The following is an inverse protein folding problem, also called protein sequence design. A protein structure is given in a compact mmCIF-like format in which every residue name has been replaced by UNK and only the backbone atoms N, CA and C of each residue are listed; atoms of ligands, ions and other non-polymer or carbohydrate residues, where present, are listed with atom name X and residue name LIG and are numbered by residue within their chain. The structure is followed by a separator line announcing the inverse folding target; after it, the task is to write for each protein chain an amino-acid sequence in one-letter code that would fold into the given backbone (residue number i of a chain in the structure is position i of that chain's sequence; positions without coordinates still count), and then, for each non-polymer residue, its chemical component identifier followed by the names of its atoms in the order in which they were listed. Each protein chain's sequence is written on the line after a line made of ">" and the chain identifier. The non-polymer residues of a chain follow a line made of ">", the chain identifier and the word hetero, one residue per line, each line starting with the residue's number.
data_IF_760700994869
#
_entry.id   IF_760700994869
#
_cell.length_a   1.000
_cell.length_b   1.000
_cell.length_c   1.000
_cell.angle_alpha   90.00
_cell.angle_beta   90.00
_cell.angle_gamma   90.00
#
_symmetry.space_group_name_H-M   'P 1'
#
loop_
_entity.id
_entity.type
_entity.pdbx_description
1 polymer ?
#
# COMPACT_ATOMS: atom_id res chain seq x y z
N UNK A 1 29.14 -47.11 -2.41
CA UNK A 1 29.11 -47.00 -3.96
C UNK A 1 28.02 -46.65 -4.77
N UNK A 2 27.61 -45.56 -5.06
CA UNK A 2 26.92 -45.07 -6.30
C UNK A 2 26.79 -43.36 -6.30
N UNK A 3 27.61 -42.60 -6.98
CA UNK A 3 27.62 -41.05 -7.20
C UNK A 3 25.83 -40.96 -7.98
N UNK A 4 25.07 -40.71 -8.39
CA UNK A 4 23.76 -39.54 -8.91
C UNK A 4 24.27 -38.37 -9.02
N UNK A 5 24.39 -37.68 -10.18
CA UNK A 5 24.99 -36.90 -11.13
C UNK A 5 23.87 -35.47 -10.81
N UNK A 6 23.75 -33.99 -10.18
CA UNK A 6 22.84 -33.39 -10.38
C UNK A 6 23.07 -32.65 -11.78
N UNK A 7 21.76 -32.65 -12.28
CA UNK A 7 21.99 -31.65 -13.80
C UNK A 7 21.58 -30.48 -13.95
N UNK A 8 22.55 -29.58 -13.91
CA UNK A 8 22.41 -28.21 -13.98
C UNK A 8 21.47 -27.96 -15.37
N UNK A 9 20.36 -27.35 -15.04
CA UNK A 9 19.76 -27.09 -16.50
C UNK A 9 19.72 -25.18 -16.37
N UNK A 10 20.48 -24.98 -17.37
CA UNK A 10 21.18 -23.54 -17.64
C UNK A 10 19.82 -23.03 -18.84
N UNK A 11 19.02 -21.76 -18.33
CA UNK A 11 18.23 -21.60 -19.37
C UNK A 11 19.17 -20.02 -20.13
N UNK A 12 18.73 -20.43 -21.28
CA UNK A 12 19.38 -19.17 -22.10
C UNK A 12 19.08 -17.79 -21.84
N UNK A 13 19.60 -16.67 -21.58
CA UNK A 13 19.54 -14.96 -20.78
C UNK A 13 18.86 -14.41 -22.68
N UNK A 14 17.84 -14.30 -22.66
CA UNK A 14 17.42 -13.15 -23.99
C UNK A 14 18.03 -11.77 -23.71
N UNK A 15 18.78 -11.35 -23.81
CA UNK A 15 19.39 -9.85 -23.55
C UNK A 15 18.20 -9.38 -24.82
N UNK A 16 17.23 -8.58 -24.87
CA UNK A 16 16.55 -7.69 -25.26
C UNK A 16 17.20 -6.26 -25.55
N UNK A 17 17.66 -6.33 -26.42
CA UNK A 17 18.24 -4.50 -26.44
C UNK A 17 17.97 -3.71 -26.82
N UNK A 18 17.58 -2.67 -25.60
CA UNK A 18 16.95 -1.30 -25.76
C UNK A 18 17.31 -0.35 -26.74
N UNK A 19 16.42 -0.26 -27.96
CA UNK A 19 16.70 0.83 -29.18
C UNK A 19 16.51 2.45 -28.77
N UNK A 20 17.12 3.72 -29.15
CA UNK A 20 17.54 4.58 -28.92
C UNK A 20 16.22 5.15 -28.80
N UNK A 21 15.62 6.48 -27.42
CA UNK A 21 14.94 7.12 -27.67
C UNK A 21 14.63 7.97 -28.09
N UNK A 22 13.47 8.64 -29.01
CA UNK A 22 13.33 9.59 -30.05
C UNK A 22 13.63 10.93 -29.26
N UNK A 23 14.39 11.50 -29.31
CA UNK A 23 14.42 13.06 -28.99
C UNK A 23 13.16 13.84 -29.01
N UNK A 24 12.49 14.59 -27.87
CA UNK A 24 11.42 15.34 -28.20
C UNK A 24 12.40 16.82 -28.21
N UNK A 25 11.87 16.87 -29.02
CA UNK A 25 12.01 18.30 -29.87
C UNK A 25 11.38 19.53 -28.98
N UNK A 26 11.85 20.26 -28.25
CA UNK A 26 11.44 21.65 -27.29
C UNK A 26 11.05 22.14 -28.67
N UNK A 27 9.22 22.83 -28.41
CA UNK A 27 8.35 23.52 -28.88
C UNK A 27 7.96 24.83 -28.34
N UNK A 28 8.13 25.95 -29.26
CA UNK A 28 8.10 27.09 -28.80
C UNK A 28 7.00 27.47 -28.10
N UNK A 29 7.87 28.20 -26.48
CA UNK A 29 6.96 28.96 -25.59
C UNK A 29 5.41 29.43 -26.01
N UNK A 30 4.27 29.02 -25.70
CA UNK A 30 3.58 29.96 -25.72
C UNK A 30 3.05 29.77 -24.24
N UNK A 31 3.11 31.97 -24.41
CA UNK A 31 2.41 32.16 -22.88
C UNK A 31 1.07 32.31 -23.49
N UNK A 32 0.62 31.34 -23.04
CA UNK A 32 -1.15 30.93 -22.47
C UNK A 32 -1.31 31.35 -21.46
N UNK A 33 -2.31 32.57 -21.57
CA UNK A 33 -3.55 32.99 -20.31
C UNK A 33 -4.15 32.14 -19.37
N UNK A 34 -3.25 31.96 -18.34
CA UNK A 34 -4.31 30.17 -17.43
C UNK A 34 -5.94 31.11 -17.36
N UNK A 35 -6.71 30.04 -17.91
CA UNK A 35 -7.85 30.32 -17.39
C UNK A 35 -8.17 30.14 -15.70
N UNK A 36 -8.78 31.13 -15.07
CA UNK A 36 -8.77 31.42 -13.13
C UNK A 36 -9.69 29.94 -13.50
N UNK A 37 -9.11 29.10 -12.22
CA UNK A 37 -9.55 27.99 -11.78
C UNK A 37 -11.09 28.11 -11.01
N UNK A 38 -12.46 27.55 -11.21
CA UNK A 38 -13.35 28.11 -10.48
C UNK A 38 -12.86 27.35 -9.42
N UNK A 39 -13.23 27.78 -8.17
CA UNK A 39 -13.04 27.49 -7.09
C UNK A 39 -13.88 26.38 -6.60
N UNK A 40 -12.98 25.13 -6.20
CA UNK A 40 -13.60 24.25 -6.00
C UNK A 40 -14.88 24.45 -4.61
N UNK A 41 -15.72 24.59 -4.68
CA UNK A 41 -16.98 24.55 -3.66
C UNK A 41 -16.90 23.55 -3.32
N UNK A 42 -16.86 23.53 -1.96
CA UNK A 42 -16.44 22.30 -1.41
C UNK A 42 -17.44 21.09 -1.56
N UNK A 43 -17.04 20.14 -1.81
CA UNK A 43 -18.05 18.66 -1.92
C UNK A 43 -18.58 18.40 -1.06
N UNK A 44 -19.45 18.75 -0.31
CA UNK A 44 -20.78 18.69 0.61
C UNK A 44 -20.44 17.16 0.43
N UNK A 45 -20.52 16.34 1.58
CA UNK A 45 -20.48 14.89 1.92
C UNK A 45 -21.84 14.44 1.68
N UNK A 46 -22.32 13.75 0.16
CA UNK A 46 -23.40 13.22 0.38
C UNK A 46 -23.20 12.54 0.95
N UNK A 47 -24.12 12.26 2.39
CA UNK A 47 -24.53 11.79 3.29
C UNK A 47 -25.65 10.93 2.69
N UNK A 48 -24.95 9.75 2.07
CA UNK A 48 -26.18 8.98 1.37
C UNK A 48 -27.06 8.39 2.55
N UNK A 49 -28.43 7.52 2.30
CA UNK A 49 -29.41 7.38 3.40
C UNK A 49 -29.28 6.90 4.30
N UNK A 50 -29.32 7.85 6.17
CA UNK A 50 -28.75 7.19 7.08
C UNK A 50 -28.83 6.00 7.66
N UNK A 51 -29.11 4.84 6.57
CA UNK A 51 -29.30 3.02 7.16
C UNK A 51 -28.08 2.82 7.25
N UNK A 52 -27.11 3.19 6.40
CA UNK A 52 -25.68 3.07 6.16
C UNK A 52 -24.89 3.11 6.90
N UNK A 53 -24.89 4.14 7.93
CA UNK A 53 -23.83 4.90 8.29
C UNK A 53 -23.49 4.61 9.40
N UNK A 54 -24.72 4.21 10.11
CA UNK A 54 -24.73 3.86 11.86
C UNK A 54 -24.58 2.17 11.73
N UNK A 55 -23.97 1.37 11.11
CA UNK A 55 -23.69 -0.21 11.54
C UNK A 55 -22.54 -0.30 12.20
N UNK A 56 -22.52 -1.02 13.56
CA UNK A 56 -21.03 -0.90 14.25
C UNK A 56 -19.90 -0.98 13.18
N UNK A 57 -19.85 -2.10 12.12
CA UNK A 57 -19.13 -2.53 10.87
C UNK A 57 -18.43 -1.28 10.75
N UNK A 58 -19.25 -0.23 10.43
CA UNK A 58 -19.04 1.17 9.85
C UNK A 58 -18.32 1.82 10.64
N UNK A 59 -18.52 2.15 11.84
CA UNK A 59 -17.82 3.11 12.66
C UNK A 59 -16.98 2.03 13.01
N UNK A 60 -16.45 1.09 13.04
CA UNK A 60 -15.04 0.35 13.30
C UNK A 60 -14.38 0.55 12.21
N UNK A 61 -14.40 0.44 10.56
CA UNK A 61 -13.87 0.40 9.65
C UNK A 61 -13.94 2.38 9.71
N UNK A 62 -14.01 3.06 9.86
CA UNK A 62 -13.87 4.00 9.72
C UNK A 62 -12.80 4.77 11.30
N UNK A 63 -12.65 4.29 12.66
CA UNK A 63 -11.97 4.18 13.18
C UNK A 63 -10.49 3.74 13.13
N UNK A 64 -10.68 2.62 11.73
CA UNK A 64 -9.43 1.70 11.69
C UNK A 64 -8.51 2.69 10.44
N UNK A 65 -9.78 3.22 9.76
CA UNK A 65 -9.14 3.85 8.56
C UNK A 65 -8.58 5.32 9.44
N UNK A 66 -9.00 5.74 10.63
CA UNK A 66 -8.43 7.37 11.07
C UNK A 66 -7.47 6.79 11.64
N UNK A 67 -6.77 5.70 12.49
CA UNK A 67 -5.64 4.99 13.03
C UNK A 67 -5.09 5.21 12.25
N UNK A 68 -5.28 4.49 11.07
CA UNK A 68 -3.75 4.11 9.92
C UNK A 68 -3.72 5.26 9.42
N UNK A 69 -4.70 6.84 8.88
CA UNK A 69 -4.14 7.93 8.59
C UNK A 69 -3.41 8.85 9.63
N UNK A 70 -3.84 8.96 11.05
CA UNK A 70 -2.93 9.62 11.37
C UNK A 70 -1.19 8.62 11.90
N UNK A 71 -1.58 7.31 12.02
CA UNK A 71 0.01 7.04 12.07
C UNK A 71 0.75 7.11 10.57
N UNK A 72 0.40 6.62 9.70
CA UNK A 72 1.09 7.29 8.68
C UNK A 72 1.68 8.75 8.37
N UNK A 73 1.13 9.34 9.00
CA UNK A 73 1.86 11.23 9.15
C UNK A 73 3.36 10.84 10.15
N UNK A 74 4.30 9.75 9.42
CA UNK A 74 5.53 10.19 9.98
C UNK A 74 6.05 11.20 9.39
N UNK A 75 7.08 11.48 10.30
CA UNK A 75 8.40 12.62 9.67
C UNK A 75 9.37 11.50 8.75
N UNK A 76 9.86 12.31 7.97
CA UNK A 76 10.70 11.38 6.87
C UNK A 76 12.11 11.71 7.32
N UNK A 77 13.06 10.81 7.24
CA UNK A 77 14.40 11.21 7.65
C UNK A 77 15.28 11.54 6.33
N UNK A 78 14.97 11.67 4.94
CA UNK A 78 15.71 11.87 3.88
C UNK A 78 16.11 10.37 3.49
N UNK A 79 16.45 9.31 3.76
CA UNK A 79 16.89 7.82 3.56
C UNK A 79 15.53 7.02 3.41
N UNK A 80 15.43 6.76 2.10
CA UNK A 80 14.00 6.30 1.26
C UNK A 80 14.25 4.79 1.34
N UNK A 81 15.33 4.15 1.91
CA UNK A 81 14.65 2.64 2.55
C UNK A 81 14.27 2.51 3.84
N UNK A 82 14.43 4.41 4.89
CA UNK A 82 13.98 3.97 5.76
C UNK A 82 12.55 4.12 6.24
N UNK A 83 12.37 5.11 5.27
CA UNK A 83 10.92 6.55 4.99
C UNK A 83 10.04 5.31 4.94
N UNK A 84 10.59 4.11 3.57
CA UNK A 84 9.29 3.02 3.17
C UNK A 84 9.23 2.34 4.37
N UNK A 85 10.39 1.74 5.12
CA UNK A 85 9.43 0.46 5.60
C UNK A 85 8.99 1.13 7.04
N UNK A 86 9.28 2.89 7.48
CA UNK A 86 8.41 3.62 8.99
C UNK A 86 6.93 3.32 8.30
N UNK A 87 6.65 3.60 7.02
CA UNK A 87 5.37 4.35 6.64
C UNK A 87 4.57 3.25 6.13
N UNK A 88 5.55 1.93 5.69
CA UNK A 88 4.82 0.30 5.88
C UNK A 88 4.14 -0.43 6.92
N UNK A 89 5.05 -0.06 8.28
CA UNK A 89 4.87 -0.49 9.02
C UNK A 89 2.96 -0.30 9.64
N UNK A 90 2.87 1.12 9.92
CA UNK A 90 0.91 1.78 10.12
C UNK A 90 0.48 1.45 8.84
N UNK A 91 0.69 1.07 7.60
CA UNK A 91 -0.31 0.53 6.30
C UNK A 91 -0.65 -0.60 6.79
N UNK A 92 0.29 -1.67 6.84
CA UNK A 92 0.07 -3.19 7.55
C UNK A 92 -1.07 -3.44 8.64
N UNK A 93 -0.84 -2.34 9.68
CA UNK A 93 -0.86 -2.32 11.15
C UNK A 93 -2.72 -2.21 10.45
N UNK A 94 -3.06 -0.93 9.73
CA UNK A 94 -4.23 -0.24 9.00
C UNK A 94 -4.89 -1.79 8.54
N UNK A 95 -4.59 -2.45 7.60
CA UNK A 95 -4.66 -3.70 6.66
C UNK A 95 -5.09 -4.51 7.57
N UNK A 96 -4.49 -5.18 8.98
CA UNK A 96 -5.13 -5.76 9.95
C UNK A 96 -6.04 -5.60 10.68
N UNK A 97 -5.98 -4.37 11.08
CA UNK A 97 -7.44 -3.64 11.87
C UNK A 97 -8.87 -4.05 10.98
N UNK A 98 -8.56 -3.58 9.60
CA UNK A 98 -9.58 -3.69 9.15
C UNK A 98 -9.90 -4.83 8.86
N UNK A 99 -8.94 -6.10 8.77
CA UNK A 99 -9.12 -7.29 8.29
C UNK A 99 -9.87 -7.95 9.38
N UNK A 100 -9.54 -7.35 10.52
CA UNK A 100 -10.10 -7.92 11.98
C UNK A 100 -11.69 -7.25 12.32
N UNK A 101 -12.04 -6.22 11.55
CA UNK A 101 -13.12 -5.51 11.35
C UNK A 101 -14.23 -6.91 10.32
N UNK A 102 -13.11 -7.38 9.69
CA UNK A 102 -14.45 -8.31 8.98
C UNK A 102 -14.28 -9.69 9.40
N UNK A 103 -13.54 -10.18 10.55
CA UNK A 103 -13.58 -11.38 11.56
C UNK A 103 -14.47 -10.85 12.21
N UNK A 104 -15.20 -9.90 12.76
CA UNK A 104 -15.61 -9.78 14.27
C UNK A 104 -17.33 -9.45 13.12
N UNK A 105 -17.60 -9.03 11.99
CA UNK A 105 -19.15 -8.57 11.96
C UNK A 105 -19.17 -8.99 10.22
N UNK A 106 -18.24 -9.42 9.48
CA UNK A 106 -18.61 -10.30 8.23
C UNK A 106 -18.96 -11.44 8.34
N UNK A 107 -19.90 -12.14 7.29
CA UNK A 107 -20.51 -13.30 6.76
C UNK A 107 -20.26 -13.90 6.20
N UNK A 108 -19.62 -13.80 5.25
CA UNK A 108 -19.11 -14.44 3.99
C UNK A 108 -17.67 -15.55 4.68
N UNK A 109 -17.78 -16.63 4.33
CA UNK A 109 -16.74 -17.53 4.65
C UNK A 109 -15.56 -17.27 3.95
N UNK A 110 -15.37 -17.01 2.08
CA UNK A 110 -14.15 -16.92 2.30
C UNK A 110 -13.84 -15.18 2.25
N UNK A 111 -14.22 -14.29 2.60
CA UNK A 111 -13.84 -13.08 2.77
C UNK A 111 -13.28 -13.36 3.83
N UNK A 112 -13.86 -13.76 4.97
CA UNK A 112 -13.23 -14.33 6.67
C UNK A 112 -11.66 -15.35 6.14
N UNK A 113 -11.89 -16.04 5.31
CA UNK A 113 -10.21 -17.03 5.06
C UNK A 113 -9.72 -15.69 4.76
N UNK A 114 -10.07 -15.14 3.76
CA UNK A 114 -8.91 -13.87 3.40
C UNK A 114 -8.54 -12.98 4.12
N UNK A 115 -9.33 -12.47 5.20
CA UNK A 115 -8.97 -11.58 6.33
C UNK A 115 -7.96 -12.15 7.39
N UNK A 116 -7.89 -13.66 7.74
CA UNK A 116 -7.27 -14.63 8.11
C UNK A 116 -6.09 -14.47 7.39
N UNK A 117 -5.96 -14.73 6.35
CA UNK A 117 -4.80 -14.47 5.88
C UNK A 117 -3.98 -13.59 5.67
N UNK A 118 -4.54 -12.39 5.84
CA UNK A 118 -4.50 -11.06 4.99
C UNK A 118 -3.50 -10.58 6.76
N UNK A 119 -4.39 -10.93 7.86
CA UNK A 119 -3.76 -10.90 9.58
C UNK A 119 -2.20 -11.97 9.62
N UNK A 120 -2.52 -12.64 9.35
CA UNK A 120 -1.19 -13.76 9.37
C UNK A 120 -0.02 -13.19 8.33
N UNK A 121 -0.31 -13.09 7.14
CA UNK A 121 1.05 -12.18 6.18
C UNK A 121 1.46 -10.61 6.54
N UNK A 122 0.59 -10.11 6.96
CA UNK A 122 0.95 -8.90 7.39
C UNK A 122 1.91 -8.59 8.84
N UNK A 123 1.19 -9.56 10.12
CA UNK A 123 1.95 -9.57 10.85
C UNK A 123 3.03 -9.92 10.79
N UNK A 124 3.59 -11.04 9.64
CA UNK A 124 4.78 -11.41 9.53
C UNK A 124 5.74 -10.61 8.98
N UNK A 125 5.24 -9.56 8.15
CA UNK A 125 6.06 -8.73 7.47
C UNK A 125 6.69 -7.44 8.03
N UNK A 126 5.63 -7.73 8.98
CA UNK A 126 5.61 -6.29 10.16
C UNK A 126 6.92 -6.09 11.36
N UNK A 127 7.35 -7.75 11.54
CA UNK A 127 8.12 -8.56 11.85
C UNK A 127 9.59 -8.10 11.35
N UNK A 128 9.50 -9.05 9.99
CA UNK A 128 10.60 -8.29 8.83
C UNK A 128 11.12 -6.68 8.75
N UNK A 129 10.08 -6.01 8.80
CA UNK A 129 10.33 -4.70 8.49
C UNK A 129 11.08 -3.81 9.96
N UNK A 130 10.16 -4.46 11.17
CA UNK A 130 10.92 -4.11 12.27
C UNK A 130 12.33 -4.58 12.41
N UNK A 131 12.49 -5.25 11.89
CA UNK A 131 14.15 -6.21 12.21
C UNK A 131 15.60 -5.51 11.13
N UNK A 132 14.57 -5.36 10.05
CA UNK A 132 15.26 -4.10 8.92
C UNK A 132 15.30 -2.56 9.46
N UNK A 133 14.43 -2.35 10.40
CA UNK A 133 14.97 -1.10 11.27
C UNK A 133 15.65 -1.11 12.51
N UNK A 134 15.67 -2.08 13.00
CA UNK A 134 16.78 -2.91 13.66
C UNK A 134 18.01 -2.88 13.24
N UNK A 135 18.50 -3.45 11.96
CA UNK A 135 19.51 -3.34 11.06
C UNK A 135 20.24 -2.51 11.16
N UNK A 136 19.19 -1.37 10.57
CA UNK A 136 19.59 0.00 10.09
C UNK A 136 19.75 0.81 11.08
N UNK A 137 20.07 0.61 12.31
CA UNK A 137 20.30 0.99 13.44
C UNK A 137 19.19 2.50 13.85
N UNK A 138 17.99 2.38 13.43
CA UNK A 138 16.67 3.21 13.60
C UNK A 138 15.78 2.76 14.12
#
# INVERSE_FOLDING_TARGET
>A
MALAGVLASALPGGLAAQGPMPHMQHGPSMQGQMPSMPTMQGHGMHRGPAAATDSPATAAFEAANERMHRDMAIDFTGDPDVDFVRGMIPHHQGAIDMAKVVLAFGKDPEVKKLAEEIVRAQEAEIAQMRAILERLGK
#
